data_IF_903754493625
#
_entry.id   IF_903754493625
#
_cell.length_a   1.000
_cell.length_b   1.000
_cell.length_c   1.000
_cell.angle_alpha   90.00
_cell.angle_beta   90.00
_cell.angle_gamma   90.00
#
_symmetry.space_group_name_H-M   'P 1'
#
loop_
_entity.id
_entity.type
_entity.pdbx_description
1 polymer ?
#
# COMPACT_ATOMS: atom_id res chain seq x y z
N UNK A 1 6.93 16.90 0.79
CA UNK A 1 6.13 16.42 0.49
C UNK A 1 5.36 17.08 -1.35
N UNK A 2 5.18 18.42 -1.47
CA UNK A 2 4.74 18.76 -2.88
C UNK A 2 6.27 18.58 -4.00
N UNK A 3 7.55 18.48 -3.75
CA UNK A 3 8.09 17.77 -4.28
C UNK A 3 8.11 17.12 -4.84
N UNK A 4 7.57 15.24 -4.71
CA UNK A 4 7.58 14.15 -4.85
C UNK A 4 6.14 13.90 -5.27
N UNK A 5 4.97 14.60 -5.12
CA UNK A 5 3.68 15.23 -5.70
C UNK A 5 4.20 15.74 -7.42
N UNK A 6 4.40 17.10 -7.08
CA UNK A 6 4.62 17.72 -8.23
C UNK A 6 5.55 16.83 -9.60
N UNK A 7 6.70 16.37 -8.96
CA UNK A 7 7.70 15.00 -10.18
C UNK A 7 6.77 13.97 -10.41
N UNK A 8 5.39 13.26 -9.21
CA UNK A 8 5.29 12.47 -9.95
C UNK A 8 4.37 12.55 -10.76
N UNK A 9 3.03 13.96 -10.51
CA UNK A 9 1.93 13.92 -11.39
C UNK A 9 2.54 14.45 -12.58
N UNK A 10 3.67 15.00 -13.31
CA UNK A 10 4.60 15.00 -14.57
C UNK A 10 5.36 14.12 -15.26
N UNK A 11 5.84 13.05 -14.38
CA UNK A 11 6.55 11.96 -15.41
C UNK A 11 5.92 10.40 -14.65
N UNK A 12 5.71 10.25 -13.56
CA UNK A 12 5.13 8.84 -13.08
C UNK A 12 6.14 8.46 -11.99
N UNK A 13 7.02 9.29 -11.91
CA UNK A 13 8.35 8.94 -10.69
C UNK A 13 8.58 10.12 -9.71
N UNK A 14 8.38 10.03 -8.78
CA UNK A 14 8.26 11.13 -7.61
C UNK A 14 9.85 11.72 -7.50
N UNK A 15 10.83 10.85 -7.94
CA UNK A 15 12.48 11.17 -8.13
C UNK A 15 12.77 12.16 -9.22
N UNK A 16 12.06 11.94 -9.90
CA UNK A 16 12.03 12.72 -11.61
C UNK A 16 11.12 13.61 -12.21
N UNK A 17 11.86 14.89 -11.86
CA UNK A 17 11.26 16.16 -12.28
C UNK A 17 11.42 17.59 -11.89
N UNK A 18 10.97 18.44 -11.59
CA UNK A 18 11.30 20.04 -11.73
C UNK A 18 11.82 20.26 -10.14
N UNK A 19 11.53 19.52 -8.94
CA UNK A 19 11.80 19.65 -7.93
C UNK A 19 12.51 18.51 -7.75
N UNK A 20 13.97 19.17 -6.61
CA UNK A 20 14.52 18.03 -5.55
C UNK A 20 13.78 17.43 -4.70
N UNK A 21 14.63 16.24 -4.58
CA UNK A 21 13.80 15.41 -3.20
C UNK A 21 14.30 14.96 -2.12
N UNK A 22 14.61 15.26 -1.03
CA UNK A 22 15.32 15.19 -0.08
C UNK A 22 16.09 13.35 -0.28
N UNK A 23 15.44 12.46 -0.37
CA UNK A 23 15.98 10.91 -0.43
C UNK A 23 15.31 10.79 -1.43
N UNK A 24 15.58 9.11 -1.99
CA UNK A 24 15.12 8.70 -2.94
C UNK A 24 14.33 7.73 -2.78
N UNK A 25 13.16 7.73 -3.21
CA UNK A 25 11.92 7.43 -3.43
C UNK A 25 11.75 5.87 -4.38
N UNK A 26 11.91 4.80 -3.93
CA UNK A 26 12.09 3.63 -4.64
C UNK A 26 10.61 2.91 -4.57
N UNK A 27 10.73 2.51 -5.75
CA UNK A 27 9.30 1.56 -6.27
C UNK A 27 8.91 0.72 -5.20
N UNK A 28 7.71 0.68 -4.85
CA UNK A 28 7.30 -0.49 -4.33
C UNK A 28 7.45 -2.33 -4.98
N UNK A 29 7.91 -2.74 -4.23
CA UNK A 29 7.87 -4.53 -4.70
C UNK A 29 7.19 -5.11 -3.83
N UNK A 30 6.92 -6.55 -4.38
CA UNK A 30 6.15 -6.85 -3.54
C UNK A 30 6.55 -7.84 -2.77
N UNK A 31 8.26 -8.23 -3.40
CA UNK A 31 8.99 -8.66 -2.25
C UNK A 31 9.17 -8.26 -0.99
N UNK A 32 9.49 -7.32 -1.34
CA UNK A 32 10.31 -6.18 -0.10
C UNK A 32 9.19 -5.41 0.64
N UNK A 33 8.09 -5.03 0.13
CA UNK A 33 7.19 -4.31 0.58
C UNK A 33 7.70 -2.71 0.96
N UNK A 34 8.61 -2.24 0.02
CA UNK A 34 9.27 -0.49 0.39
C UNK A 34 8.09 0.09 0.61
N UNK A 35 8.60 1.42 1.31
CA UNK A 35 7.87 2.69 1.33
C UNK A 35 8.79 3.47 1.88
N UNK A 36 8.48 4.39 1.89
CA UNK A 36 9.23 5.76 2.09
C UNK A 36 8.50 6.56 3.04
N UNK A 37 8.83 6.42 4.54
CA UNK A 37 8.43 7.11 5.71
C UNK A 37 8.55 8.79 5.63
N UNK A 38 7.58 9.58 5.49
CA UNK A 38 7.71 10.45 4.93
C UNK A 38 7.61 11.37 6.52
N UNK A 39 8.41 12.25 6.68
CA UNK A 39 8.46 13.14 8.77
C UNK A 39 9.19 14.56 8.01
N UNK A 40 9.88 14.79 9.20
CA UNK A 40 10.50 16.23 9.19
C UNK A 40 11.95 16.02 8.81
N UNK A 41 12.39 15.09 8.76
CA UNK A 41 13.70 14.34 8.75
C UNK A 41 13.83 13.52 7.79
N UNK A 42 13.89 13.58 6.64
CA UNK A 42 14.18 12.87 5.09
C UNK A 42 15.83 12.67 5.25
N UNK A 43 16.16 11.47 4.97
CA UNK A 43 17.57 10.96 4.41
C UNK A 43 17.45 9.59 4.09
N UNK A 44 18.49 8.74 3.92
CA UNK A 44 18.74 7.61 3.44
C UNK A 44 17.94 6.56 3.90
N UNK A 45 17.54 6.72 5.82
CA UNK A 45 16.74 5.60 6.40
C UNK A 45 15.66 5.94 6.31
N UNK A 46 14.59 6.64 5.52
CA UNK A 46 13.55 6.86 5.50
C UNK A 46 12.79 5.81 3.99
N UNK A 47 13.54 5.40 3.66
CA UNK A 47 13.72 4.07 3.00
C UNK A 47 13.23 2.90 4.06
N UNK A 48 12.00 2.46 4.11
CA UNK A 48 11.66 1.30 4.73
C UNK A 48 11.46 0.32 4.11
N UNK A 49 10.57 -1.11 5.00
CA UNK A 49 10.34 -2.43 4.78
C UNK A 49 9.46 -2.79 5.18
N UNK A 50 8.51 -3.72 4.97
CA UNK A 50 7.67 -4.10 5.41
C UNK A 50 6.27 -3.84 7.04
N UNK A 51 5.73 -2.59 6.48
CA UNK A 51 5.12 -2.07 7.52
C UNK A 51 3.89 -2.83 7.48
N UNK A 52 4.41 -2.84 9.05
CA UNK A 52 3.15 -3.63 9.64
C UNK A 52 2.81 -5.05 9.02
N UNK A 53 3.60 -5.69 8.40
CA UNK A 53 3.25 -7.23 7.36
C UNK A 53 2.87 -8.39 8.72
N UNK A 54 2.97 -8.28 9.73
CA UNK A 54 2.28 -9.08 10.89
C UNK A 54 0.87 -8.97 10.74
N UNK A 55 0.22 -7.94 11.12
CA UNK A 55 -1.02 -6.65 10.79
C UNK A 55 -2.04 -7.59 9.31
N UNK A 56 -0.74 -7.27 8.47
CA UNK A 56 -1.70 -7.74 7.13
C UNK A 56 -2.08 -8.94 6.79
N UNK A 57 -1.02 -10.05 7.13
CA UNK A 57 -0.91 -11.40 7.08
C UNK A 57 -1.98 -11.75 7.82
N UNK A 58 -2.30 -11.39 9.02
CA UNK A 58 -3.61 -11.44 10.29
C UNK A 58 -4.87 -11.41 9.54
N UNK A 59 -5.04 -10.25 8.66
CA UNK A 59 -6.16 -9.47 8.27
C UNK A 59 -6.39 -10.20 7.02
N UNK A 60 -5.85 -10.56 6.10
CA UNK A 60 -5.56 -11.20 4.95
C UNK A 60 -5.69 -12.89 4.61
N UNK A 61 -5.27 -13.21 5.77
CA UNK A 61 -4.63 -14.93 5.93
C UNK A 61 -5.67 -15.43 7.25
N UNK A 62 -5.14 -14.64 8.53
CA UNK A 62 -5.88 -15.46 9.88
C UNK A 62 -7.39 -15.13 10.04
N UNK A 63 -7.76 -14.02 9.42
CA UNK A 63 -9.32 -13.57 9.86
C UNK A 63 -10.01 -13.94 8.89
N UNK A 64 -9.79 -13.76 7.62
CA UNK A 64 -10.59 -14.55 6.00
C UNK A 64 -10.76 -16.27 6.52
N UNK A 65 -9.52 -16.79 7.09
CA UNK A 65 -10.12 -17.89 7.58
C UNK A 65 -11.17 -18.34 8.60
N UNK A 66 -11.72 -17.23 9.36
CA UNK A 66 -12.12 -17.53 10.55
C UNK A 66 -13.96 -17.86 9.91
N UNK A 67 -14.63 -18.63 10.44
CA UNK A 67 -15.89 -18.79 9.99
C UNK A 67 -16.55 -17.58 10.20
N UNK A 68 -17.75 -17.09 9.24
CA UNK A 68 -18.28 -15.95 9.28
C UNK A 68 -19.76 -16.49 10.44
N UNK A 69 -19.47 -15.68 11.52
CA UNK A 69 -20.52 -15.50 12.39
C UNK A 69 -21.92 -14.47 12.28
N UNK A 70 -23.26 -15.09 11.53
CA UNK A 70 -23.88 -14.16 11.18
C UNK A 70 -25.22 -14.11 12.77
N UNK A 71 -25.99 -13.43 13.58
CA UNK A 71 -26.12 -13.23 14.36
C UNK A 71 -27.64 -13.92 14.35
N UNK A 72 -28.36 -14.29 13.63
CA UNK A 72 -29.66 -14.21 13.20
C UNK A 72 -29.68 -15.68 12.28
N UNK A 73 -28.76 -16.80 11.91
CA UNK A 73 -28.84 -18.17 10.64
C UNK A 73 -28.94 -18.06 9.80
N UNK A 74 -28.63 -16.45 9.19
CA UNK A 74 -28.70 -16.35 7.48
C UNK A 74 -27.34 -16.38 7.57
N UNK A 75 -26.85 -17.25 6.42
CA UNK A 75 -25.27 -17.16 5.90
C UNK A 75 -25.19 -16.17 5.04
N UNK A 76 -24.68 -14.98 4.96
CA UNK A 76 -24.10 -14.51 4.26
C UNK A 76 -22.81 -14.63 3.52
N UNK A 77 -23.04 -15.64 2.30
CA UNK A 77 -21.59 -15.94 1.64
C UNK A 77 -20.94 -14.77 1.10
N UNK A 78 -19.32 -15.13 1.36
CA UNK A 78 -18.42 -14.15 0.76
C UNK A 78 -18.82 -13.76 -0.42
N UNK A 79 -19.21 -12.09 -0.56
CA UNK A 79 -19.30 -11.37 -1.56
C UNK A 79 -18.49 -11.42 -2.36
N UNK A 80 -18.09 -12.28 -3.56
CA UNK A 80 -17.96 -12.33 -4.38
C UNK A 80 -17.72 -11.50 -5.61
N UNK A 81 -17.39 -9.98 -5.83
CA UNK A 81 -17.29 -9.48 -6.80
C UNK A 81 -17.02 -9.56 -7.94
N UNK A 82 -17.65 -10.51 -8.93
CA UNK A 82 -17.73 -11.03 -10.44
C UNK A 82 -18.44 -9.73 -11.07
N UNK A 83 -17.75 -8.98 -10.77
CA UNK A 83 -18.22 -7.38 -11.89
C UNK A 83 -16.92 -7.59 -12.97
N UNK A 84 -17.17 -8.75 -13.47
CA UNK A 84 -16.11 -8.91 -14.88
C UNK A 84 -16.79 -7.67 -16.11
N UNK A 85 -16.29 -6.84 -15.94
CA UNK A 85 -16.78 -5.46 -17.01
C UNK A 85 -16.04 -5.95 -18.14
N UNK A 86 -16.71 -6.67 -19.26
CA UNK A 86 -16.08 -7.05 -20.40
C UNK A 86 -17.20 -6.00 -21.46
N UNK A 87 -16.73 -5.72 -22.22
CA UNK A 87 -15.28 -5.13 -22.57
C UNK A 87 -15.56 -3.42 -23.17
#
# INVERSE_FOLDING_TARGET
>A
MIAYWTNFARTGDPNQGHSAVPTQWEPYTQENGNYLEINNKMDDQSMKQHLRSSYLQYWTQTYQALPTVNRDGITLLPYSDNSEGSP
#
